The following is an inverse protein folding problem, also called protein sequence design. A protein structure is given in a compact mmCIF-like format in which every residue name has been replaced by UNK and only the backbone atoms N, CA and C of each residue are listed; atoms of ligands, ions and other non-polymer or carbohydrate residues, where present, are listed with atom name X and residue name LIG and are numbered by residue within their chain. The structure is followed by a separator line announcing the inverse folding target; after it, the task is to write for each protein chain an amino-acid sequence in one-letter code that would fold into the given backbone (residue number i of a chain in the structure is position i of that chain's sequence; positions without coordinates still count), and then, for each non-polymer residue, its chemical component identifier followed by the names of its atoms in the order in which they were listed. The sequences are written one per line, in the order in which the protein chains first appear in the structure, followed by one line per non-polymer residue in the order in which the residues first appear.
data_IF_940811337969
#
_entry.id   IF_940811337969
#
_cell.length_a   1.000
_cell.length_b   1.000
_cell.length_c   1.000
_cell.angle_alpha   90.00
_cell.angle_beta   90.00
_cell.angle_gamma   90.00
#
_symmetry.space_group_name_H-M   'P 1'
#
loop_
_entity.id
_entity.type
_entity.pdbx_description
1 polymer ?
#
# COMPACT_ATOMS: atom_id res chain seq x y z
N UNK A 1 9.29 4.76 25.83
CA UNK A 1 8.26 5.00 24.36
C UNK A 1 9.36 5.06 23.54
N UNK A 2 9.51 4.21 22.49
CA UNK A 2 10.35 4.19 21.41
C UNK A 2 9.13 5.24 20.00
N UNK A 3 9.52 6.25 20.34
CA UNK A 3 8.03 6.59 18.81
C UNK A 3 9.09 6.33 17.49
N UNK A 4 7.85 6.63 16.41
CA UNK A 4 8.37 5.96 15.00
C UNK A 4 9.66 7.22 14.48
N UNK A 5 10.69 6.23 13.94
CA UNK A 5 11.80 6.56 13.37
C UNK A 5 11.14 7.81 12.09
N UNK A 6 11.99 8.77 11.70
CA UNK A 6 11.50 9.46 10.81
C UNK A 6 11.33 8.61 9.22
N UNK A 7 12.40 7.60 9.28
CA UNK A 7 12.43 6.84 7.90
C UNK A 7 11.10 5.80 8.20
N UNK A 8 10.88 5.16 9.63
CA UNK A 8 9.17 4.67 9.37
C UNK A 8 8.02 5.58 9.39
N UNK A 9 8.44 6.65 9.62
CA UNK A 9 7.06 7.84 9.42
C UNK A 9 6.81 7.92 7.40
N UNK A 10 8.09 8.05 6.87
CA UNK A 10 8.43 8.34 5.65
C UNK A 10 7.62 7.00 4.97
N UNK A 11 8.02 5.77 5.37
CA UNK A 11 7.35 4.53 4.72
C UNK A 11 6.32 4.24 4.96
N UNK A 12 5.59 4.59 6.06
CA UNK A 12 4.03 4.42 6.43
C UNK A 12 3.30 5.60 5.59
N UNK A 13 4.11 6.82 5.04
CA UNK A 13 3.15 7.27 4.42
C UNK A 13 3.27 7.36 2.55
N UNK A 14 4.25 6.34 2.52
CA UNK A 14 4.75 6.30 1.21
C UNK A 14 3.75 4.40 1.27
N UNK A 15 3.05 4.13 1.76
CA UNK A 15 2.84 2.70 2.31
C UNK A 15 1.41 3.29 1.83
N UNK A 16 0.74 4.23 2.23
CA UNK A 16 -0.75 4.80 2.47
C UNK A 16 -0.93 5.07 1.24
N UNK A 17 -0.01 5.89 0.76
CA UNK A 17 -0.17 6.76 -0.29
C UNK A 17 -0.45 5.53 -1.88
N UNK A 18 0.22 4.24 -1.28
CA UNK A 18 0.22 3.26 -2.70
C UNK A 18 -1.23 2.75 -2.61
N UNK A 19 -1.63 2.32 -1.04
CA UNK A 19 -3.02 1.69 -1.07
C UNK A 19 -3.65 2.34 -1.21
N UNK A 20 -4.13 3.88 -0.90
CA UNK A 20 -4.62 4.94 -1.47
C UNK A 20 -4.86 5.41 -3.10
N UNK A 21 -3.56 5.04 -3.63
CA UNK A 21 -3.72 4.69 -5.14
C UNK A 21 -4.35 3.41 -5.65
N UNK A 22 -4.31 2.36 -5.26
CA UNK A 22 -4.66 0.88 -5.68
C UNK A 22 -6.18 1.10 -5.23
N UNK A 23 -6.53 1.54 -4.06
CA UNK A 23 -8.30 1.85 -3.88
C UNK A 23 -8.75 2.42 -5.30
N UNK A 24 -8.17 3.81 -5.22
CA UNK A 24 -9.16 4.57 -6.54
C UNK A 24 -8.83 4.24 -8.20
N UNK A 25 -7.82 3.36 -7.80
CA UNK A 25 -7.96 2.86 -9.50
C UNK A 25 -9.10 1.54 -9.72
N UNK A 26 -9.39 0.85 -8.16
CA UNK A 26 -10.20 -0.26 -8.09
C UNK A 26 -11.69 0.19 -8.07
N UNK A 27 -12.08 1.70 -7.52
CA UNK A 27 -13.00 1.97 -7.58
C UNK A 27 -13.47 2.47 -8.80
N UNK A 28 -12.29 3.03 -9.49
CA UNK A 28 -12.51 3.52 -11.35
C UNK A 28 -13.18 2.21 -12.00
N UNK A 29 -12.23 1.18 -11.67
CA UNK A 29 -12.83 0.11 -12.20
C UNK A 29 -14.12 -0.68 -12.13
N UNK A 30 -14.37 -0.45 -10.97
CA UNK A 30 -15.69 -1.22 -10.72
C UNK A 30 -16.69 -0.14 -11.35
N UNK A 31 -16.71 1.15 -10.90
CA UNK A 31 -17.46 2.34 -11.40
C UNK A 31 -17.68 2.07 -13.47
N UNK A 32 -16.39 1.75 -13.45
CA UNK A 32 -16.65 1.23 -14.98
C UNK A 32 -16.96 -0.28 -15.54
N UNK A 33 -17.58 -0.60 -14.42
CA UNK A 33 -17.67 -2.42 -14.79
C UNK A 33 -16.67 -2.96 -14.74
N UNK A 34 -15.93 -2.99 -14.61
CA UNK A 34 -14.50 -3.94 -14.57
C UNK A 34 -14.41 -4.53 -13.24
N UNK A 35 -14.50 -5.96 -13.59
CA UNK A 35 -14.25 -6.42 -12.32
C UNK A 35 -13.46 -8.01 -12.29
N UNK A 36 -12.32 -7.96 -13.41
CA UNK A 36 -11.55 -9.14 -13.84
C UNK A 36 -9.80 -7.81 -13.41
N UNK A 37 -9.68 -8.83 -13.16
CA UNK A 37 -7.49 -8.35 -12.66
C UNK A 37 -7.14 -7.20 -14.06
N UNK A 38 -7.27 -5.66 -13.53
CA UNK A 38 -6.47 -5.34 -14.71
C UNK A 38 -4.73 -5.25 -14.63
N UNK A 39 -3.72 -5.06 -15.90
CA UNK A 39 -2.49 -4.36 -15.71
C UNK A 39 -2.28 -3.21 -14.69
N UNK A 40 -3.15 -2.06 -14.45
CA UNK A 40 -3.02 -1.22 -13.49
C UNK A 40 -3.12 -1.66 -12.21
N UNK A 41 -3.91 -2.45 -12.22
CA UNK A 41 -4.32 -3.22 -10.80
C UNK A 41 -3.23 -3.58 -10.39
N UNK A 42 -2.65 -4.42 -11.09
CA UNK A 42 -1.47 -5.65 -11.24
C UNK A 42 -0.15 -4.71 -10.38
N UNK A 43 -0.17 -3.79 -11.33
CA UNK A 43 1.37 -2.85 -10.74
C UNK A 43 0.75 -2.17 -9.51
N UNK A 44 -0.04 -1.73 -9.55
CA UNK A 44 -0.88 -0.58 -8.14
C UNK A 44 -0.49 -1.40 -6.69
N UNK A 45 -0.72 -3.05 -6.93
CA UNK A 45 -0.53 -3.82 -5.56
C UNK A 45 0.39 -4.36 -5.93
N UNK A 46 1.30 -4.32 -6.87
CA UNK A 46 2.85 -4.75 -6.43
C UNK A 46 3.40 -3.78 -6.28
N UNK A 47 3.08 -2.85 -6.08
CA UNK A 47 4.09 -1.06 -5.34
C UNK A 47 3.15 -1.11 -3.79
N UNK A 48 2.16 -1.29 -3.54
CA UNK A 48 1.38 -1.11 -2.32
C UNK A 48 2.25 -2.52 -1.54
N UNK A 49 2.39 -3.37 -2.08
CA UNK A 49 2.95 -4.72 -1.56
C UNK A 49 4.91 -4.56 -1.17
N UNK A 50 5.50 -4.06 -2.17
CA UNK A 50 6.66 -3.34 -1.93
C UNK A 50 6.49 -2.21 -0.55
N UNK A 51 5.45 -1.14 -0.47
CA UNK A 51 5.70 -0.30 0.09
C UNK A 51 5.24 -0.95 1.75
N UNK A 52 4.49 -1.88 1.54
CA UNK A 52 3.76 -2.49 3.27
C UNK A 52 4.97 -3.04 3.28
N UNK A 53 5.89 -4.20 2.87
CA UNK A 53 7.35 -4.97 3.31
C UNK A 53 8.52 -3.99 3.59
N UNK A 54 8.07 -2.76 3.92
CA UNK A 54 9.30 -1.42 4.80
C UNK A 54 8.47 -1.39 5.65
N UNK A 55 7.11 -1.49 5.79
CA UNK A 55 6.67 -1.06 7.26
C UNK A 55 5.85 -2.56 8.44
N UNK A 56 6.45 -1.91 9.61
CA UNK A 56 5.93 -3.33 10.74
C UNK A 56 4.60 -3.59 10.60
N UNK A 57 4.22 -4.77 10.59
CA UNK A 57 2.89 -5.44 11.24
C UNK A 57 2.05 -4.30 12.05
N UNK A 58 2.69 -4.02 12.90
CA UNK A 58 1.92 -2.91 14.09
C UNK A 58 1.28 -1.43 13.58
N UNK A 59 2.40 -1.40 12.52
CA UNK A 59 1.62 -0.21 11.37
C UNK A 59 0.97 -0.55 9.88
N UNK A 60 0.09 -1.46 9.75
CA UNK A 60 -0.57 -1.85 9.01
C UNK A 60 0.68 -2.39 7.21
N UNK A 61 2.12 -2.48 7.72
CA UNK A 61 2.62 -3.53 6.77
C UNK A 61 2.63 -4.84 6.53
N UNK A 62 3.49 -5.49 6.06
CA UNK A 62 3.62 -6.78 6.36
C UNK A 62 5.26 -6.95 6.96
N UNK A 63 6.58 -6.38 7.44
CA UNK A 63 7.45 -6.56 7.89
C UNK A 63 7.42 -7.32 9.00
N UNK A 64 8.01 -8.39 9.01
CA UNK A 64 8.07 -9.53 10.57
C UNK A 64 9.20 -8.91 10.89
N UNK A 65 9.14 -8.48 12.48
CA UNK A 65 10.08 -7.99 12.97
C UNK A 65 11.29 -7.22 13.15
N UNK A 66 11.89 -6.44 14.31
CA UNK A 66 12.61 -5.28 13.81
C UNK A 66 13.50 -5.15 12.67
#
# INVERSE_FOLDING_TARGET
MFGKTPEEKQAIVEMKAADKALHENSDREFKAGIRDETPEYQRLNRIANEKAAKVPRMFGGTKRGR
#
